data_IF_231410493659
#
_entry.id   IF_231410493659
#
_cell.length_a   1.000
_cell.length_b   1.000
_cell.length_c   1.000
_cell.angle_alpha   90.00
_cell.angle_beta   90.00
_cell.angle_gamma   90.00
#
_symmetry.space_group_name_H-M   'P 1'
#
loop_
_entity.id
_entity.type
_entity.pdbx_description
1 polymer ?
#
# COMPACT_ATOMS: atom_id res chain seq x y z
N UNK A 1 -18.86 4.27 -6.96
CA UNK A 1 -18.46 4.18 -8.53
C UNK A 1 -17.11 3.83 -8.57
N UNK A 2 -16.78 3.09 -9.32
CA UNK A 2 -14.62 3.31 -9.38
C UNK A 2 -14.01 3.22 -10.32
N UNK A 3 -13.29 4.68 -9.60
CA UNK A 3 -12.31 5.43 -9.87
C UNK A 3 -11.45 5.22 -10.70
N UNK A 4 -11.26 5.73 -12.05
CA UNK A 4 -10.07 5.34 -12.22
C UNK A 4 -8.89 6.03 -12.17
N UNK A 5 -7.86 5.65 -11.96
CA UNK A 5 -6.37 5.83 -11.22
C UNK A 5 -5.87 6.87 -12.23
N UNK A 6 -6.23 7.33 -13.49
CA UNK A 6 -5.99 8.63 -13.57
C UNK A 6 -6.33 9.86 -13.34
N UNK A 7 -8.05 9.50 -13.29
CA UNK A 7 -8.99 11.00 -12.80
C UNK A 7 -8.85 10.67 -11.19
N UNK A 8 -8.59 10.05 -10.57
CA UNK A 8 -8.34 9.95 -9.04
C UNK A 8 -6.80 10.88 -8.74
N UNK A 9 -5.55 10.50 -9.33
CA UNK A 9 -4.06 11.05 -9.59
C UNK A 9 -4.07 12.43 -9.52
N UNK A 10 -5.35 13.27 -10.54
CA UNK A 10 -4.75 14.58 -10.66
C UNK A 10 -5.47 15.17 -9.93
N UNK A 11 -6.31 15.07 -9.01
CA UNK A 11 -6.32 15.93 -7.68
C UNK A 11 -6.74 15.25 -6.38
N UNK A 12 -5.21 14.76 -6.22
CA UNK A 12 -4.60 14.52 -4.76
C UNK A 12 -3.69 15.52 -4.65
N UNK A 13 -3.78 16.32 -3.72
CA UNK A 13 -3.03 17.54 -2.60
C UNK A 13 -1.92 16.16 -2.25
N UNK A 14 -0.89 15.71 -2.61
CA UNK A 14 0.32 15.15 -2.49
C UNK A 14 1.00 15.87 -0.84
N UNK A 15 0.54 16.11 0.65
CA UNK A 15 1.54 16.26 1.29
C UNK A 15 1.85 15.10 2.07
N UNK A 16 3.42 14.98 2.04
CA UNK A 16 4.37 14.78 3.09
C UNK A 16 4.32 13.53 3.20
N UNK A 17 3.43 12.19 2.94
CA UNK A 17 3.37 10.80 3.04
C UNK A 17 3.07 10.51 2.26
N UNK A 18 3.83 9.21 1.85
CA UNK A 18 3.98 8.16 0.60
C UNK A 18 2.47 7.29 0.28
N UNK A 19 1.85 7.71 -0.31
CA UNK A 19 0.55 6.95 -1.04
C UNK A 19 0.23 5.71 -2.19
N UNK A 20 -0.44 4.88 -1.38
CA UNK A 20 -0.66 3.39 -1.82
C UNK A 20 -1.99 3.11 -2.42
N UNK A 21 -2.40 3.19 -3.21
CA UNK A 21 -3.98 2.80 -3.96
C UNK A 21 -3.53 1.47 -3.49
N UNK A 22 -5.02 0.63 -3.16
CA UNK A 22 -5.80 -0.51 -3.08
C UNK A 22 -6.82 -0.82 -3.57
N UNK A 23 -6.90 -2.48 -3.51
CA UNK A 23 -7.92 -2.86 -3.98
C UNK A 23 -8.34 -3.87 -2.97
N UNK A 24 -9.69 -4.00 -2.76
CA UNK A 24 -10.21 -4.13 -1.55
C UNK A 24 -11.64 -5.28 -1.87
N UNK A 25 -11.62 -6.46 -1.76
CA UNK A 25 -12.64 -7.11 -1.69
C UNK A 25 -13.99 -7.01 -0.84
N UNK A 26 -15.18 -7.51 -1.84
CA UNK A 26 -16.64 -7.15 -0.14
C UNK A 26 -15.94 -7.97 0.74
N UNK A 27 -16.23 -6.89 1.93
CA UNK A 27 -15.46 -7.37 3.50
C UNK A 27 -16.41 -9.01 4.03
N UNK A 28 -15.68 -9.70 3.94
CA UNK A 28 -16.60 -10.65 5.12
C UNK A 28 -16.97 -10.33 6.18
N UNK A 29 -18.11 -10.82 6.76
CA UNK A 29 -18.59 -9.99 7.98
C UNK A 29 -17.82 -10.94 9.09
N UNK A 30 -17.14 -10.18 10.19
CA UNK A 30 -16.51 -10.28 11.01
C UNK A 30 -14.70 -11.27 10.83
N UNK A 31 -14.17 -10.34 10.71
CA UNK A 31 -12.76 -11.23 11.15
C UNK A 31 -12.27 -10.10 12.00
N UNK A 32 -12.06 -10.30 13.31
CA UNK A 32 -11.72 -9.39 14.31
C UNK A 32 -10.11 -9.16 14.14
N UNK A 33 -9.21 -8.35 14.43
CA UNK A 33 -8.06 -8.71 14.77
C UNK A 33 -6.89 -7.75 13.82
N UNK A 34 -6.16 -7.46 14.68
CA UNK A 34 -4.32 -7.17 14.30
C UNK A 34 -4.37 -7.31 12.62
N UNK A 35 -4.44 -6.50 12.21
CA UNK A 35 -3.60 -6.76 10.27
C UNK A 35 -2.28 -6.90 10.80
N UNK A 36 -2.31 -8.01 9.67
CA UNK A 36 -0.63 -8.28 8.90
C UNK A 36 -0.05 -7.85 7.49
N UNK A 37 0.65 -7.44 6.86
CA UNK A 37 1.42 -7.36 6.15
C UNK A 37 1.77 -8.17 5.34
N UNK A 38 1.85 -9.07 4.44
CA UNK A 38 2.49 -9.83 3.59
C UNK A 38 3.43 -8.93 2.34
N UNK A 39 4.52 -9.37 2.24
CA UNK A 39 5.92 -9.17 1.45
C UNK A 39 5.22 -9.87 0.17
N UNK A 40 5.46 -9.31 -1.19
CA UNK A 40 5.13 -9.34 -1.99
C UNK A 40 6.18 -9.91 -2.70
N UNK A 41 6.87 -11.39 -2.77
CA UNK A 41 7.71 -12.35 -3.50
C UNK A 41 8.31 -12.01 -4.93
N UNK A 42 9.63 -11.46 -5.15
CA UNK A 42 10.47 -11.50 -6.19
C UNK A 42 10.13 -12.10 -7.19
N UNK A 43 9.93 -11.69 -8.64
CA UNK A 43 10.12 -12.41 -9.53
C UNK A 43 11.53 -12.77 -10.31
N UNK A 44 12.64 -13.83 -10.01
CA UNK A 44 13.91 -13.89 -10.06
C UNK A 44 14.11 -14.22 -11.23
N UNK A 45 12.84 -14.60 -12.45
CA UNK A 45 12.81 -14.82 -13.85
C UNK A 45 11.70 -15.81 -14.23
N UNK A 46 11.09 -15.88 -15.20
CA UNK A 46 9.73 -15.93 -15.77
C UNK A 46 9.67 -17.46 -15.63
N UNK A 47 8.86 -17.48 -14.23
CA UNK A 47 8.20 -18.26 -13.81
C UNK A 47 8.73 -19.28 -12.64
N UNK A 48 10.03 -18.77 -11.76
CA UNK A 48 9.89 -19.13 -10.76
C UNK A 48 10.02 -17.75 -9.91
N UNK A 49 9.13 -18.73 -8.74
CA UNK A 49 8.94 -17.47 -7.12
C UNK A 49 9.10 -18.47 -6.33
N UNK A 50 9.71 -17.41 -5.18
CA UNK A 50 10.48 -17.54 -3.71
C UNK A 50 9.27 -17.29 -2.90
N UNK A 51 8.33 -17.83 -2.46
CA UNK A 51 7.11 -17.70 -1.50
C UNK A 51 7.07 -18.01 -0.01
N UNK A 52 7.84 -18.82 0.16
CA UNK A 52 8.20 -19.93 1.76
C UNK A 52 7.12 -18.35 2.62
N UNK A 53 8.50 -17.64 2.98
CA UNK A 53 8.04 -16.42 3.63
C UNK A 53 6.36 -15.90 3.90
N UNK A 54 6.15 -15.09 2.78
CA UNK A 54 5.04 -14.87 2.42
C UNK A 54 3.70 -15.68 2.56
N UNK A 55 4.33 -17.48 2.21
CA UNK A 55 2.96 -18.08 2.64
C UNK A 55 2.68 -18.63 4.25
N UNK A 56 4.29 -18.68 5.00
CA UNK A 56 4.21 -19.16 6.51
C UNK A 56 3.33 -18.03 6.64
N UNK A 57 3.55 -16.69 6.55
CA UNK A 57 3.10 -15.54 6.95
C UNK A 57 1.31 -15.56 7.00
N UNK A 58 1.27 -15.84 5.69
CA UNK A 58 -0.37 -16.34 5.42
C UNK A 58 -1.04 -17.14 6.46
N UNK A 59 -0.47 -18.44 6.11
CA UNK A 59 -1.08 -19.30 7.20
C UNK A 59 -0.80 -19.05 8.34
N UNK A 60 0.07 -18.74 9.14
CA UNK A 60 0.04 -17.82 10.65
C UNK A 60 -0.98 -16.94 10.91
N UNK A 61 -1.29 -16.43 10.16
CA UNK A 61 -2.15 -15.18 10.13
C UNK A 61 -3.67 -16.20 10.24
N UNK A 62 -3.85 -16.76 9.22
CA UNK A 62 -5.30 -17.62 8.56
C UNK A 62 -5.63 -18.66 9.93
N UNK A 63 -4.30 -19.03 10.80
CA UNK A 63 -4.55 -20.17 11.57
C UNK A 63 -5.19 -19.30 13.05
N UNK A 64 -4.61 -18.21 13.10
CA UNK A 64 -4.97 -17.05 14.01
C UNK A 64 -5.68 -16.49 13.93
N UNK A 65 -6.53 -16.02 13.02
CA UNK A 65 -7.71 -15.54 12.45
C UNK A 65 -7.40 -13.86 12.12
N UNK A 66 -6.12 -13.66 12.09
CA UNK A 66 -6.08 -12.43 11.50
C UNK A 66 -5.87 -12.17 10.53
N UNK A 67 -6.32 -10.59 10.37
CA UNK A 67 -6.47 -9.71 8.62
C UNK A 67 -5.21 -9.78 8.09
N UNK A 68 -5.10 -9.84 6.55
CA UNK A 68 -4.00 -9.76 6.10
C UNK A 68 -4.08 -9.12 4.42
N UNK A 69 -3.24 -7.63 4.45
CA UNK A 69 -3.20 -7.08 3.58
C UNK A 69 -1.84 -7.30 3.07
N UNK A 70 -1.83 -7.62 1.52
CA UNK A 70 -0.71 -7.87 0.35
C UNK A 70 -0.18 -6.69 -0.16
N UNK A 71 1.10 -6.39 0.61
CA UNK A 71 1.91 -5.68 0.40
C UNK A 71 2.80 -5.91 -0.56
N UNK A 72 3.48 -5.45 -2.05
CA UNK A 72 2.97 -4.06 -2.61
C UNK A 72 2.59 -5.20 -4.05
N UNK A 73 2.02 -5.37 -5.08
CA UNK A 73 2.04 -5.91 -6.34
C UNK A 73 2.96 -5.12 -7.11
N UNK A 74 3.20 -3.83 -7.14
CA UNK A 74 3.42 -2.95 -8.19
C UNK A 74 4.27 -2.25 -7.26
N UNK A 75 5.66 -2.52 -7.25
CA UNK A 75 6.42 -1.30 -6.72
C UNK A 75 7.76 -0.91 -7.09
N UNK A 76 8.16 0.47 -7.58
CA UNK A 76 9.29 0.66 -8.25
C UNK A 76 10.80 0.23 -7.57
N UNK A 77 10.78 0.43 -6.54
CA UNK A 77 11.93 0.28 -5.35
C UNK A 77 12.17 -1.35 -5.23
N UNK A 78 11.41 -2.44 -5.71
CA UNK A 78 11.97 -3.53 -5.53
C UNK A 78 11.34 -4.64 -7.05
N UNK A 79 11.66 -3.65 -7.86
CA UNK A 79 11.64 -4.52 -9.12
C UNK A 79 12.52 -5.37 -9.55
N UNK A 80 12.53 -6.43 -10.22
CA UNK A 80 13.86 -7.36 -10.70
C UNK A 80 14.28 -6.56 -12.03
N UNK A 81 15.77 -6.51 -12.17
CA UNK A 81 16.23 -5.47 -13.06
C UNK A 81 16.14 -5.75 -14.49
N UNK A 82 15.93 -7.24 -14.61
CA UNK A 82 15.19 -7.43 -16.31
C UNK A 82 13.81 -6.86 -16.83
N UNK A 83 12.80 -6.52 -15.48
CA UNK A 83 11.71 -5.82 -15.71
C UNK A 83 12.07 -3.72 -16.24
N UNK A 84 13.17 -3.91 -15.28
CA UNK A 84 13.81 -1.98 -15.89
C UNK A 84 13.75 -2.13 -17.14
N UNK A 85 14.54 -3.27 -17.58
CA UNK A 85 15.25 -3.25 -18.97
C UNK A 85 14.04 -2.98 -19.88
N UNK A 86 12.68 -3.40 -19.44
CA UNK A 86 11.98 -3.66 -20.89
C UNK A 86 11.20 -2.31 -21.01
N UNK A 87 11.72 -2.07 -22.79
CA UNK A 87 11.58 -0.90 -23.42
C UNK A 87 10.13 -1.07 -24.54
N UNK A 88 9.28 -1.64 -24.65
CA UNK A 88 8.34 -2.05 -25.00
C UNK A 88 6.87 -2.18 -24.20
N UNK A 89 6.46 -1.15 -24.52
CA UNK A 89 4.95 -0.72 -23.11
C UNK A 89 4.25 -1.87 -23.17
N UNK A 90 4.07 -3.02 -24.35
CA UNK A 90 2.86 -3.92 -24.25
C UNK A 90 3.70 -5.01 -24.07
N UNK A 91 5.08 -5.45 -23.58
CA UNK A 91 5.53 -6.75 -22.99
C UNK A 91 5.67 -6.01 -21.86
N UNK A 92 6.03 -4.87 -21.24
CA UNK A 92 6.14 -4.57 -19.91
C UNK A 92 4.37 -4.76 -19.10
N UNK A 93 3.51 -4.31 -19.69
CA UNK A 93 2.07 -4.39 -19.41
C UNK A 93 1.83 -5.71 -19.47
N UNK A 94 2.14 -7.00 -20.19
CA UNK A 94 2.09 -8.35 -20.35
C UNK A 94 2.62 -8.67 -18.74
N UNK A 95 4.22 -8.15 -18.46
CA UNK A 95 4.88 -8.88 -17.57
C UNK A 95 3.94 -8.48 -15.79
N UNK A 96 3.48 -7.18 -16.39
CA UNK A 96 2.81 -6.81 -14.60
C UNK A 96 1.42 -7.33 -14.64
N UNK A 97 1.00 -7.84 -16.19
CA UNK A 97 -0.61 -8.34 -15.62
C UNK A 97 -0.34 -9.74 -15.37
N UNK A 98 0.65 -10.48 -15.66
CA UNK A 98 1.28 -11.76 -15.50
C UNK A 98 1.72 -11.63 -13.93
N UNK A 99 2.51 -11.34 -13.18
CA UNK A 99 2.67 -10.98 -12.11
C UNK A 99 1.71 -10.55 -11.23
N UNK A 100 0.63 -9.73 -11.21
CA UNK A 100 -0.70 -9.66 -10.52
C UNK A 100 -1.70 -10.54 -10.48
N UNK A 101 -2.03 -11.26 -11.73
CA UNK A 101 -2.38 -12.47 -11.84
C UNK A 101 -1.83 -13.84 -11.07
N UNK A 102 -0.69 -14.14 -11.33
CA UNK A 102 0.06 -15.17 -10.51
C UNK A 102 -0.35 -14.82 -8.69
N UNK A 103 0.31 -13.56 -8.38
CA UNK A 103 0.42 -13.40 -7.15
C UNK A 103 -0.76 -13.25 -6.50
N UNK A 104 -1.79 -12.30 -7.00
CA UNK A 104 -3.16 -12.83 -6.56
C UNK A 104 -4.12 -13.51 -6.75
N UNK A 105 -3.47 -14.60 -7.47
CA UNK A 105 -4.44 -15.97 -7.85
C UNK A 105 -3.56 -17.47 -6.94
N UNK A 106 -2.35 -16.86 -6.38
CA UNK A 106 -1.79 -17.61 -5.39
C UNK A 106 -2.47 -17.53 -4.28
N UNK A 107 -2.70 -16.03 -3.52
CA UNK A 107 -3.48 -15.85 -2.20
C UNK A 107 -4.91 -15.76 -2.71
N UNK A 108 -5.35 -15.90 -3.38
CA UNK A 108 -7.23 -15.83 -3.82
C UNK A 108 -7.77 -16.48 -2.43
N UNK A 109 -8.30 -15.49 -2.06
CA UNK A 109 -9.59 -15.65 -0.66
C UNK A 109 -8.91 -16.05 0.67
N UNK A 110 -7.59 -15.32 0.61
CA UNK A 110 -6.86 -15.54 1.79
C UNK A 110 -6.45 -14.06 2.27
N UNK A 111 -6.36 -13.37 1.66
CA UNK A 111 -6.06 -11.79 1.78
C UNK A 111 -7.35 -10.70 1.98
N UNK A 112 -7.53 -9.54 2.50
CA UNK A 112 -8.82 -8.92 2.69
C UNK A 112 -8.93 -7.85 1.58
N UNK A 113 -7.43 -7.39 1.65
CA UNK A 113 -7.02 -6.17 0.86
C UNK A 113 -5.66 -6.20 -0.03
N UNK A 114 -5.24 -5.66 -1.14
CA UNK A 114 -3.78 -5.16 -1.52
C UNK A 114 -3.47 -4.12 -1.79
N UNK A 115 -2.17 -3.38 -1.78
CA UNK A 115 -1.60 -2.65 -2.25
C UNK A 115 -1.24 -2.96 -3.46
N UNK A 116 -2.28 -2.53 -4.37
CA UNK A 116 -1.49 -2.40 -5.96
C UNK A 116 -0.94 -1.94 -6.60
N UNK A 117 -0.37 -0.41 -6.23
CA UNK A 117 0.69 0.19 -6.41
C UNK A 117 0.71 1.20 -5.29
N UNK A 118 2.61 1.28 -5.45
CA UNK A 118 3.05 1.60 -4.04
C UNK A 118 3.97 2.85 -4.52
N UNK A 119 3.68 4.09 -3.80
CA UNK A 119 4.87 5.12 -4.38
C UNK A 119 4.81 5.81 -5.73
N UNK A 120 4.28 6.33 -6.27
CA UNK A 120 3.74 6.19 -7.94
C UNK A 120 4.40 7.86 -7.82
N UNK A 121 3.85 8.84 -6.92
CA UNK A 121 4.45 10.41 -6.61
C UNK A 121 5.47 10.49 -6.08
N UNK A 122 6.13 11.79 -6.63
CA UNK A 122 7.84 12.36 -6.48
C UNK A 122 6.45 13.35 -4.98
N UNK A 123 7.52 14.02 -4.38
CA UNK A 123 7.17 14.96 -2.90
C UNK A 123 6.85 16.17 -3.56
N UNK A 124 6.64 16.36 -4.79
CA UNK A 124 5.92 17.78 -5.73
C UNK A 124 4.61 17.38 -6.25
N UNK A 125 4.04 15.81 -5.90
CA UNK A 125 2.66 15.65 -6.17
C UNK A 125 3.30 15.10 -7.91
N UNK A 126 3.72 15.67 -8.22
CA UNK A 126 4.03 14.78 -9.64
C UNK A 126 4.40 13.30 -9.71
N UNK A 127 4.11 12.93 -11.23
CA UNK A 127 4.46 11.15 -11.04
C UNK A 127 5.97 10.91 -10.95
N UNK A 128 6.31 10.06 -10.49
CA UNK A 128 7.50 9.31 -10.30
C UNK A 128 8.32 8.59 -11.90
N UNK A 129 8.59 9.28 -12.44
CA UNK A 129 9.62 8.44 -13.81
C UNK A 129 10.20 7.16 -13.42
N UNK A 130 9.50 5.63 -13.70
CA UNK A 130 9.64 5.12 -13.91
C UNK A 130 8.80 3.94 -14.83
N UNK A 131 9.75 2.73 -15.23
CA UNK A 131 8.83 2.01 -16.11
C UNK A 131 7.54 1.41 -15.88
N UNK A 132 6.90 1.90 -14.48
CA UNK A 132 5.85 1.19 -13.80
C UNK A 132 4.36 2.94 -14.65
N UNK A 133 5.27 3.57 -14.35
CA UNK A 133 4.44 4.99 -15.15
C UNK A 133 4.00 4.49 -16.19
N UNK A 134 4.99 4.18 -17.39
CA UNK A 134 4.48 4.48 -18.37
C UNK A 134 3.25 3.14 -18.85
N UNK A 135 3.23 2.09 -17.80
CA UNK A 135 2.28 0.95 -18.12
C UNK A 135 0.68 1.78 -17.20
N UNK A 136 1.04 2.40 -16.39
CA UNK A 136 -0.26 3.33 -15.75
C UNK A 136 -0.89 3.74 -16.59
N UNK A 137 -0.21 4.97 -17.13
CA UNK A 137 -0.73 5.48 -18.07
C UNK A 137 -1.48 4.87 -19.59
N UNK A 138 -1.63 3.78 -19.77
CA UNK A 138 -1.61 3.23 -20.64
C UNK A 138 -2.69 2.16 -20.49
N UNK A 139 -2.87 2.10 -19.14
CA UNK A 139 -4.20 0.58 -18.69
C UNK A 139 -5.07 1.64 -17.21
N UNK A 140 -6.22 2.24 -17.92
CA UNK A 140 -6.80 2.88 -17.37
C UNK A 140 -7.87 2.02 -16.38
N UNK A 141 -8.18 0.55 -16.49
CA UNK A 141 -9.06 -0.22 -15.95
C UNK A 141 -8.95 -0.50 -14.89
N UNK A 142 -7.71 -0.61 -13.62
CA UNK A 142 -8.14 -0.80 -12.51
C UNK A 142 -8.64 -0.33 -11.50
N UNK A 143 -10.19 -0.98 -10.72
CA UNK A 143 -10.74 -0.13 -9.81
C UNK A 143 -10.12 0.21 -8.91
N UNK A 144 -9.49 0.87 -8.83
CA UNK A 144 -8.97 1.88 -7.39
C UNK A 144 -10.24 1.82 -6.04
N UNK A 145 -10.05 1.07 -5.23
CA UNK A 145 -11.50 1.06 -3.94
C UNK A 145 -10.66 1.63 -2.86
N UNK A 146 -9.54 2.02 -2.61
CA UNK A 146 -8.56 2.98 -1.08
C UNK A 146 -7.64 3.27 -1.54
N UNK A 147 -7.30 4.76 -0.86
CA UNK A 147 -6.02 5.25 -1.22
C UNK A 147 -5.46 4.66 0.47
N UNK A 148 -4.40 4.58 0.80
CA UNK A 148 -3.63 4.36 1.60
C UNK A 148 -2.72 5.11 1.87
N UNK A 149 -2.33 5.65 3.52
CA UNK A 149 -1.58 6.75 3.54
C UNK A 149 -0.72 5.57 4.34
N UNK A 150 0.99 5.77 3.51
CA UNK A 150 1.61 5.02 4.92
C UNK A 150 1.96 5.78 6.24
N UNK A 151 2.42 6.96 6.51
CA UNK A 151 2.21 7.39 7.80
C UNK A 151 3.46 7.24 8.43
N UNK A 152 4.22 7.16 7.50
CA UNK A 152 5.71 7.21 8.58
C UNK A 152 5.81 8.90 8.30
N UNK A 153 5.82 8.83 10.45
CA UNK A 153 5.63 10.03 10.75
C UNK A 153 7.18 10.78 11.23
N UNK A 154 7.50 12.43 11.55
CA UNK A 154 8.62 12.34 12.18
C UNK A 154 8.35 13.02 13.61
N UNK A 155 9.44 13.55 14.21
CA UNK A 155 9.25 14.03 15.65
C UNK A 155 8.55 15.21 15.87
N UNK A 156 8.06 15.66 17.15
CA UNK A 156 6.74 16.66 17.01
C UNK A 156 7.65 17.83 16.51
N UNK A 157 6.71 18.82 16.02
CA UNK A 157 7.25 19.75 15.41
C UNK A 157 7.94 20.16 14.24
N UNK A 158 8.33 18.88 13.73
CA UNK A 158 8.75 18.76 12.12
C UNK A 158 7.89 18.67 10.90
N UNK A 159 8.18 18.82 9.74
CA UNK A 159 7.03 18.68 8.68
C UNK A 159 7.07 17.10 8.63
N UNK A 160 5.82 16.47 8.36
CA UNK A 160 5.11 15.48 8.52
C UNK A 160 5.04 14.57 9.83
N UNK A 161 4.65 15.41 10.92
CA UNK A 161 4.53 15.07 12.38
C UNK A 161 3.12 14.73 12.42
N UNK A 162 2.45 13.89 13.85
CA UNK A 162 1.41 13.50 13.88
C UNK A 162 0.24 14.88 13.82
N UNK A 163 0.31 16.24 13.91
CA UNK A 163 -0.57 16.83 13.68
C UNK A 163 -0.93 17.22 12.50
N UNK A 164 -0.80 17.14 11.57
CA UNK A 164 -0.56 16.96 10.31
C UNK A 164 -1.34 15.91 9.85
N UNK A 165 -1.37 14.65 10.05
CA UNK A 165 -2.25 13.47 9.41
C UNK A 165 -3.91 13.73 9.49
N UNK A 166 -4.35 14.58 10.15
CA UNK A 166 -5.52 14.56 9.92
C UNK A 166 -6.37 15.45 8.91
N UNK A 167 -5.35 16.82 8.71
CA UNK A 167 -5.80 17.12 7.86
C UNK A 167 -4.90 16.79 6.32
N UNK A 168 -4.18 16.04 6.25
CA UNK A 168 -3.52 15.41 5.16
C UNK A 168 -4.53 14.18 4.77
N UNK A 169 -5.09 13.39 5.78
CA UNK A 169 -6.26 12.64 5.52
C UNK A 169 -7.63 12.96 5.00
N UNK A 170 -8.07 14.06 5.27
CA UNK A 170 -9.54 15.21 4.93
C UNK A 170 -8.96 15.77 3.65
N UNK A 171 -7.58 15.66 3.18
CA UNK A 171 -7.96 16.02 1.47
C UNK A 171 -7.49 15.10 0.76
N UNK A 172 -7.58 13.95 1.07
CA UNK A 172 -7.38 12.50 0.13
C UNK A 172 -9.34 12.05 0.14
N UNK A 173 -10.58 12.58 1.07
CA UNK A 173 -11.70 12.44 1.28
C UNK A 173 -12.55 12.37 -0.03
N UNK A 174 -12.17 12.92 -0.58
CA UNK A 174 -12.77 13.12 -2.17
C UNK A 174 -12.41 11.87 -3.38
N UNK A 175 -11.51 11.36 -3.30
CA UNK A 175 -10.64 10.82 -3.79
C UNK A 175 -11.50 9.23 -3.97
N UNK A 176 -10.97 8.28 -2.98
CA UNK A 176 -11.69 7.20 -2.55
C UNK A 176 -12.47 7.01 -1.83
N UNK A 177 -13.72 5.92 -1.36
CA UNK A 177 -14.47 5.48 -0.65
C UNK A 177 -13.37 4.55 0.36
N UNK A 178 -12.36 4.30 0.81
CA UNK A 178 -11.95 3.91 1.54
C UNK A 178 -10.32 4.62 1.72
N UNK A 179 -9.85 4.37 2.79
CA UNK A 179 -8.74 4.99 3.33
C UNK A 179 -8.05 4.76 4.67
N UNK A 180 -7.12 3.78 4.81
CA UNK A 180 -6.18 2.78 5.75
C UNK A 180 -5.61 3.86 6.06
N UNK A 181 -4.91 3.92 7.46
CA UNK A 181 -2.89 4.19 7.87
C UNK A 181 -3.29 2.76 7.75
N UNK A 182 -1.88 2.63 6.65
CA UNK A 182 -1.15 1.29 6.38
C UNK A 182 0.02 1.04 6.79
N UNK A 183 1.07 2.10 7.24
CA UNK A 183 2.61 1.62 7.74
C UNK A 183 3.04 2.60 8.94
N UNK A 184 2.04 2.98 9.98
CA UNK A 184 2.43 4.35 11.02
C UNK A 184 3.31 3.69 11.96
N UNK A 185 4.51 3.86 11.41
CA UNK A 185 5.36 4.65 12.79
C UNK A 185 5.67 6.17 12.93
N UNK A 186 6.18 6.22 13.93
CA UNK A 186 6.62 7.71 14.40
C UNK A 186 7.89 7.67 15.33
N UNK A 187 8.77 8.28 14.49
CA UNK A 187 10.06 8.72 15.01
C UNK A 187 10.33 9.70 16.52
N UNK A 188 11.13 8.72 17.60
CA UNK A 188 10.86 9.40 19.29
C UNK A 188 9.68 9.54 19.72
N UNK A 189 8.62 8.86 19.13
CA UNK A 189 7.59 8.41 19.62
C UNK A 189 7.07 8.88 21.25
N UNK A 190 6.40 9.92 21.10
CA UNK A 190 5.25 10.14 22.70
C UNK A 190 4.06 9.19 22.17
N UNK A 191 3.39 8.88 23.47
CA UNK A 191 2.10 8.19 23.36
C UNK A 191 1.31 9.21 23.27
N UNK A 192 1.28 10.63 23.25
CA UNK A 192 0.03 11.62 22.39
C UNK A 192 0.27 11.59 21.02
N UNK A 193 1.62 11.79 20.65
CA UNK A 193 1.50 11.25 19.17
C UNK A 193 1.15 10.26 18.59
N UNK A 194 0.63 8.86 19.31
CA UNK A 194 0.19 7.80 18.47
C UNK A 194 -1.41 8.24 18.85
N UNK A 195 -1.75 8.87 19.88
CA UNK A 195 -3.11 9.11 20.24
C UNK A 195 -3.70 9.81 19.20
N UNK A 196 -2.74 10.61 18.91
CA UNK A 196 -3.22 11.98 17.72
C UNK A 196 -3.30 11.37 16.27
N UNK A 197 -2.06 10.39 15.85
CA UNK A 197 -2.63 10.05 14.42
C UNK A 197 -3.81 9.06 14.75
N UNK A 198 -4.22 7.72 15.74
CA UNK A 198 -4.95 7.15 16.18
C UNK A 198 -6.34 7.98 15.71
N UNK A 199 -6.84 9.00 16.24
CA UNK A 199 -7.47 9.93 16.33
C UNK A 199 -8.28 10.72 15.36
N UNK A 200 -6.73 11.38 14.13
CA UNK A 200 -6.51 11.10 12.94
C UNK A 200 -7.65 10.30 11.91
N UNK A 201 -7.65 8.82 12.01
CA UNK A 201 -8.22 7.95 11.52
C UNK A 201 -9.34 8.03 12.19
N UNK A 202 -9.81 8.20 13.13
CA UNK A 202 -11.61 7.24 14.03
C UNK A 202 -12.02 8.63 13.63
N UNK A 203 -11.85 9.56 13.42
CA UNK A 203 -12.74 10.91 13.43
C UNK A 203 -13.35 11.07 11.86
N UNK A 204 -11.95 10.22 10.73
CA UNK A 204 -12.76 10.14 9.24
C UNK A 204 -13.14 9.00 9.02
N UNK A 205 -14.96 9.20 8.62
CA UNK A 205 -16.09 8.12 8.83
C UNK A 205 -15.24 6.69 7.48
N UNK A 206 -14.67 7.39 6.84
CA UNK A 206 -13.89 6.41 5.41
C UNK A 206 -12.55 6.19 6.19
N UNK A 207 -12.42 6.17 7.06
CA UNK A 207 -10.53 5.37 7.63
C UNK A 207 -11.42 4.18 8.24
N UNK A 208 -10.97 3.00 7.43
CA UNK A 208 -11.04 1.54 7.32
C UNK A 208 -10.21 0.60 8.15
N UNK A 209 -8.94 1.42 8.86
CA UNK A 209 -8.02 0.42 9.84
C UNK A 209 -6.91 1.40 9.85
N UNK A 210 -5.89 1.22 10.78
CA UNK A 210 -4.35 1.44 11.38
C UNK A 210 -3.66 0.52 11.30
N UNK A 211 -2.44 0.23 10.48
CA UNK A 211 -1.49 -0.90 10.96
C UNK A 211 -0.84 -0.07 11.34
N UNK A 212 0.07 -0.84 12.36
CA UNK A 212 1.68 0.35 12.97
C UNK A 212 2.45 -0.72 12.09
N UNK A 213 4.27 -0.11 11.37
CA UNK A 213 4.70 -0.43 10.96
C UNK A 213 5.85 -1.29 12.14
N UNK A 214 5.98 -2.55 12.06
CA UNK A 214 6.51 -3.15 13.27
C UNK A 214 5.39 -3.32 14.22
N UNK A 215 6.69 -4.19 15.36
CA UNK A 215 5.94 -4.65 16.42
C UNK A 215 6.82 -3.66 17.75
N UNK A 216 8.53 -3.98 17.26
CA UNK A 216 9.38 -3.47 18.40
C UNK A 216 10.62 -2.72 18.03
N UNK A 217 11.04 -1.29 18.42
CA UNK A 217 11.85 -1.00 18.10
C UNK A 217 13.09 -1.99 17.59
N UNK A 218 13.14 -2.86 18.33
CA UNK A 218 14.42 -3.95 18.18
C UNK A 218 14.15 -4.50 17.15
N UNK A 219 13.81 -4.61 16.35
CA UNK A 219 13.27 -6.05 14.98
C UNK A 219 13.79 -4.84 13.69
N UNK A 220 15.04 -4.70 13.50
CA UNK A 220 15.41 -4.26 12.50
C UNK A 220 15.76 -5.61 11.74
N UNK A 221 14.54 -6.06 10.94
CA UNK A 221 15.97 -6.55 9.49
C UNK A 221 16.33 -5.85 8.80
N UNK A 222 17.80 -5.82 9.14
CA UNK A 222 18.84 -5.45 8.42
C UNK A 222 18.50 -6.75 6.86
N UNK A 223 18.03 -6.32 5.76
CA UNK A 223 17.92 -6.57 4.74
C UNK A 223 18.83 -6.55 3.64
#
# INVERSE_FOLDING_TARGET
MKTNLLTLLSNLPVAGSAVTASLIPPRPPSMPGFELMANAISIPLLGQFSSGGAEALVDYAQSNRKMIRGHTLVWHSRLPSWVQDITNPTDLANVIKNRIATVMGRFQGKLYAWHAVKEIFNEDGTMQQSVIYNVLETDSGIPIDGIGSQSHLNYTGQFGDASGVGAAMQATCSASPERPMAELDIAGAGADQYQEATQACFYQTDCVGITVWDISDGIFVTT
#
